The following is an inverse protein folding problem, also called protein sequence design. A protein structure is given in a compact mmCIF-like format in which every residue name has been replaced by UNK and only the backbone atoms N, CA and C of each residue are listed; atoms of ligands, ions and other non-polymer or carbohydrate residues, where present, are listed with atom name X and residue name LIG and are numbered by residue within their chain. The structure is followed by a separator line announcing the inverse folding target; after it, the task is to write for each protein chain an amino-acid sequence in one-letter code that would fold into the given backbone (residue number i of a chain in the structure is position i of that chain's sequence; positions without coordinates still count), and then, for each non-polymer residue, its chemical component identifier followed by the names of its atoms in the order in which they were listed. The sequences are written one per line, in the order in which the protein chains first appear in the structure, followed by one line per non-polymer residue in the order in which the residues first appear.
data_IF_770804440374
#
_entry.id   IF_770804440374
#
_cell.length_a   1.000
_cell.length_b   1.000
_cell.length_c   1.000
_cell.angle_alpha   90.00
_cell.angle_beta   90.00
_cell.angle_gamma   90.00
#
_symmetry.space_group_name_H-M   'P 1'
#
loop_
_entity.id
_entity.type
_entity.pdbx_description
1 polymer ?
#
# COMPACT_ATOMS: atom_id res chain seq x y z
N UNK A 1 6.06 6.11 -14.05
CA UNK A 1 6.82 6.22 -15.42
C UNK A 1 7.26 5.15 -16.52
N UNK A 2 6.47 3.80 -16.30
CA UNK A 2 5.86 3.11 -17.70
C UNK A 2 4.88 3.55 -18.59
N UNK A 3 3.95 4.08 -17.73
CA UNK A 3 3.08 4.54 -18.56
C UNK A 3 3.07 5.57 -19.51
N UNK A 4 3.96 6.47 -18.72
CA UNK A 4 4.98 8.14 -20.10
C UNK A 4 5.72 7.25 -20.98
N UNK A 5 6.20 6.28 -20.96
CA UNK A 5 7.16 5.74 -21.85
C UNK A 5 6.37 5.00 -22.91
N UNK A 6 4.92 4.53 -22.69
CA UNK A 6 3.90 3.99 -23.20
C UNK A 6 3.56 4.89 -24.47
N UNK A 7 3.21 6.04 -23.80
CA UNK A 7 2.28 7.33 -24.06
C UNK A 7 3.85 8.19 -24.83
N UNK A 8 4.88 7.52 -25.58
CA UNK A 8 5.62 8.86 -25.71
C UNK A 8 6.11 9.66 -25.63
N UNK A 9 6.06 9.79 -24.09
CA UNK A 9 6.03 11.38 -22.81
C UNK A 9 7.49 10.77 -22.62
N UNK A 10 8.42 11.32 -23.50
CA UNK A 10 10.27 10.87 -23.06
C UNK A 10 10.19 11.82 -21.64
N UNK A 11 9.55 12.96 -21.59
CA UNK A 11 10.10 14.62 -20.76
C UNK A 11 9.32 14.52 -19.98
N UNK A 12 8.23 13.26 -19.54
CA UNK A 12 7.51 13.55 -18.67
C UNK A 12 7.83 12.34 -17.35
N UNK A 13 8.67 11.31 -18.47
CA UNK A 13 9.01 10.12 -18.00
C UNK A 13 10.75 10.35 -17.04
N UNK A 14 11.34 11.13 -17.45
CA UNK A 14 12.42 11.92 -16.79
C UNK A 14 11.95 12.90 -15.53
N UNK A 15 11.17 13.45 -16.09
CA UNK A 15 10.59 14.27 -14.51
C UNK A 15 10.03 13.51 -13.57
N UNK A 16 9.35 12.26 -14.07
CA UNK A 16 9.11 11.15 -12.87
C UNK A 16 9.71 10.29 -12.41
N UNK A 17 11.19 10.64 -12.88
CA UNK A 17 12.38 9.78 -12.37
C UNK A 17 13.76 10.45 -11.50
N UNK A 18 13.56 11.63 -12.26
CA UNK A 18 14.42 13.11 -11.64
C UNK A 18 14.79 12.95 -10.16
N UNK A 19 13.16 13.03 -9.34
CA UNK A 19 13.29 13.98 -7.99
C UNK A 19 13.31 12.35 -7.35
N UNK A 20 13.46 11.15 -7.44
CA UNK A 20 12.74 10.35 -6.49
C UNK A 20 13.57 9.04 -6.60
N UNK A 21 14.81 9.44 -5.66
CA UNK A 21 15.95 8.34 -5.24
C UNK A 21 15.69 6.62 -5.19
N UNK A 22 14.47 6.36 -4.99
CA UNK A 22 14.51 5.30 -5.39
C UNK A 22 14.56 4.76 -6.46
N UNK A 23 14.21 5.51 -7.12
CA UNK A 23 14.08 5.41 -8.50
C UNK A 23 15.42 6.13 -9.67
N UNK A 24 16.56 5.71 -9.19
CA UNK A 24 17.58 6.32 -9.55
C UNK A 24 17.71 5.08 -10.86
N UNK A 25 17.91 4.22 -10.21
CA UNK A 25 18.02 3.07 -11.70
C UNK A 25 16.76 3.39 -12.48
N UNK A 26 15.91 3.56 -12.57
CA UNK A 26 14.65 3.97 -13.79
C UNK A 26 15.42 4.88 -14.17
N UNK A 27 15.56 6.05 -13.69
CA UNK A 27 16.26 7.16 -14.08
C UNK A 27 17.13 7.18 -15.12
N UNK A 28 18.15 6.19 -14.92
CA UNK A 28 19.38 6.13 -15.93
C UNK A 28 18.73 5.37 -17.24
N UNK A 29 17.74 4.50 -17.17
CA UNK A 29 17.16 3.54 -18.74
C UNK A 29 16.57 4.94 -19.19
N UNK A 30 15.67 5.26 -18.20
CA UNK A 30 15.03 7.04 -19.29
C UNK A 30 16.16 7.68 -19.98
N UNK A 31 17.02 8.22 -19.20
CA UNK A 31 18.39 8.80 -19.46
C UNK A 31 19.18 8.54 -20.24
N UNK A 32 19.29 7.12 -20.82
CA UNK A 32 19.36 5.79 -22.55
C UNK A 32 19.32 6.34 -23.06
N UNK A 33 17.64 6.67 -22.99
CA UNK A 33 16.71 6.68 -24.24
C UNK A 33 16.29 7.57 -24.58
N UNK A 34 16.69 8.86 -23.70
CA UNK A 34 16.75 10.36 -23.83
C UNK A 34 17.82 10.48 -24.82
N UNK A 35 18.47 9.96 -24.32
CA UNK A 35 20.12 10.09 -25.49
C UNK A 35 20.54 9.25 -26.50
N UNK A 36 19.83 8.31 -27.02
CA UNK A 36 19.29 7.34 -28.12
C UNK A 36 18.58 8.40 -28.64
N UNK A 37 17.71 8.86 -28.52
CA UNK A 37 16.31 9.58 -29.14
C UNK A 37 17.04 10.67 -29.49
N UNK A 38 18.04 11.65 -28.77
CA UNK A 38 18.52 12.87 -29.12
C UNK A 38 19.74 12.20 -29.95
N UNK A 39 20.45 11.76 -29.89
CA UNK A 39 21.47 11.12 -30.89
C UNK A 39 20.85 10.69 -32.65
N UNK A 40 19.67 10.28 -32.49
CA UNK A 40 18.90 10.26 -33.36
C UNK A 40 18.05 10.82 -34.32
N UNK A 41 17.95 12.34 -34.24
CA UNK A 41 16.99 13.27 -34.00
C UNK A 41 15.71 13.26 -35.40
N UNK A 42 16.70 12.73 -36.56
CA UNK A 42 15.49 11.88 -37.63
C UNK A 42 14.91 10.81 -38.05
N UNK A 43 15.15 9.78 -36.30
CA UNK A 43 14.75 8.57 -36.94
C UNK A 43 13.81 8.17 -35.66
N UNK A 44 12.63 8.24 -35.88
CA UNK A 44 11.90 7.95 -35.07
C UNK A 44 11.53 6.40 -34.56
N UNK A 45 11.63 5.48 -35.26
CA UNK A 45 11.75 4.59 -34.94
C UNK A 45 13.28 3.92 -33.77
N UNK A 46 13.91 4.39 -34.35
CA UNK A 46 15.26 4.15 -33.06
C UNK A 46 14.44 5.01 -31.96
N UNK A 47 14.05 6.04 -31.61
CA UNK A 47 13.61 6.41 -30.44
C UNK A 47 12.96 5.62 -29.53
N UNK A 48 11.61 4.86 -31.01
CA UNK A 48 10.95 4.32 -30.04
C UNK A 48 11.17 2.83 -29.62
N UNK A 49 12.17 2.33 -30.50
CA UNK A 49 13.01 1.34 -29.77
C UNK A 49 13.34 1.17 -28.50
N UNK A 50 14.32 2.81 -28.19
CA UNK A 50 14.71 2.67 -27.53
C UNK A 50 14.13 2.96 -26.17
N UNK A 51 12.82 4.10 -26.09
CA UNK A 51 11.84 4.01 -25.10
C UNK A 51 11.54 2.37 -24.92
N UNK A 52 10.98 1.61 -25.96
CA UNK A 52 10.55 0.28 -25.44
C UNK A 52 11.40 -0.37 -24.53
N UNK A 53 12.38 0.00 -24.79
CA UNK A 53 13.95 -1.20 -24.32
C UNK A 53 14.00 -0.62 -22.62
N UNK A 54 13.95 0.68 -22.64
CA UNK A 54 13.98 1.27 -21.62
C UNK A 54 12.72 0.80 -20.34
N UNK A 55 11.31 0.93 -21.46
CA UNK A 55 10.21 0.06 -20.54
C UNK A 55 10.58 -1.32 -20.08
N UNK A 56 10.93 -2.38 -20.95
CA UNK A 56 11.71 -3.91 -20.44
C UNK A 56 12.28 -3.53 -19.19
N UNK A 57 13.63 -3.11 -19.41
CA UNK A 57 14.33 -3.08 -18.48
C UNK A 57 13.75 -2.37 -17.10
N UNK A 58 12.90 -1.28 -17.27
CA UNK A 58 12.23 -0.91 -15.88
C UNK A 58 11.18 -2.34 -15.67
N UNK A 59 10.38 -2.84 -16.27
CA UNK A 59 9.53 -3.96 -15.67
C UNK A 59 10.29 -5.27 -15.36
N UNK A 60 11.39 -5.62 -16.10
CA UNK A 60 12.44 -6.45 -15.47
C UNK A 60 12.92 -6.00 -13.86
N UNK A 61 13.35 -5.39 -13.47
CA UNK A 61 13.57 -4.34 -12.30
C UNK A 61 12.51 -4.75 -11.43
N UNK A 62 10.99 -4.49 -11.96
CA UNK A 62 10.23 -5.00 -11.08
C UNK A 62 9.69 -6.31 -11.00
N UNK A 63 10.07 -7.32 -11.67
CA UNK A 63 9.75 -8.74 -11.79
C UNK A 63 10.63 -9.78 -11.31
N UNK A 64 11.78 -8.84 -11.12
CA UNK A 64 13.20 -10.22 -10.28
C UNK A 64 12.65 -10.07 -8.90
N UNK A 65 12.71 -11.12 -7.97
CA UNK A 65 12.60 -11.57 -6.73
C UNK A 65 13.53 -10.70 -6.35
N UNK A 66 13.21 -9.98 -5.13
CA UNK A 66 14.16 -9.00 -4.07
C UNK A 66 15.02 -10.57 -3.63
N UNK A 67 15.84 -10.98 -4.52
CA UNK A 67 17.45 -11.66 -3.99
C UNK A 67 17.94 -11.09 -2.28
N UNK A 68 17.84 -11.76 -1.52
CA UNK A 68 17.83 -11.07 -0.13
C UNK A 68 19.87 -11.13 -0.03
N UNK A 69 20.49 -10.37 -0.79
CA UNK A 69 21.61 -10.86 -0.50
C UNK A 69 22.10 -9.18 -0.72
N UNK A 70 22.20 -8.61 0.61
CA UNK A 70 22.69 -7.65 1.17
C UNK A 70 22.99 -7.86 3.13
N UNK A 71 22.96 -9.01 3.20
CA UNK A 71 23.55 -9.34 4.89
C UNK A 71 24.78 -9.94 5.00
N UNK A 72 26.06 -9.67 4.65
CA UNK A 72 27.26 -9.74 4.76
C UNK A 72 27.20 -9.53 6.01
N UNK A 73 27.03 -10.38 6.97
CA UNK A 73 27.52 -10.55 8.40
C UNK A 73 27.33 -11.29 9.60
N UNK A 74 26.78 -12.67 9.04
CA UNK A 74 26.12 -13.35 10.46
C UNK A 74 25.65 -15.24 10.03
N UNK A 75 27.37 -15.31 9.01
CA UNK A 75 28.30 -16.74 8.87
C UNK A 75 29.03 -17.77 10.35
N UNK A 76 28.82 -16.96 11.41
CA UNK A 76 29.60 -17.51 12.11
C UNK A 76 29.02 -18.15 13.08
N UNK A 77 27.78 -18.69 13.42
CA UNK A 77 27.20 -19.55 14.59
C UNK A 77 26.74 -20.68 14.41
N UNK A 78 27.01 -21.47 12.85
CA UNK A 78 26.42 -22.65 12.57
C UNK A 78 27.15 -23.88 11.95
N UNK A 79 28.16 -23.97 13.03
CA UNK A 79 28.96 -25.96 13.35
C UNK A 79 27.96 -26.64 13.28
N UNK A 80 27.92 -27.48 12.75
CA UNK A 80 27.41 -28.69 12.64
C UNK A 80 27.51 -29.90 13.63
N UNK A 81 26.58 -30.62 14.52
CA UNK A 81 26.38 -31.84 14.45
C UNK A 81 25.06 -32.84 14.60
N UNK A 82 25.10 -33.70 13.89
CA UNK A 82 24.45 -35.03 13.15
C UNK A 82 22.53 -35.13 13.77
N UNK A 83 22.55 -35.60 12.65
CA UNK A 83 21.15 -36.16 12.95
C UNK A 83 21.16 -37.75 13.52
N UNK A 84 19.97 -38.39 14.04
CA UNK A 84 18.73 -38.29 13.96
C UNK A 84 18.31 -38.36 14.77
N UNK A 85 16.75 -38.14 15.18
CA UNK A 85 15.09 -39.27 15.31
C UNK A 85 13.89 -38.80 15.08
N UNK A 86 13.23 -38.85 13.93
CA UNK A 86 12.11 -38.57 13.59
C UNK A 86 11.17 -38.68 14.71
N UNK A 87 9.96 -37.60 15.13
CA UNK A 87 9.04 -38.08 14.67
C UNK A 87 8.39 -37.70 13.61
N UNK A 88 7.02 -38.58 13.15
CA UNK A 88 5.95 -38.97 12.22
C UNK A 88 5.80 -37.40 11.54
N UNK A 89 6.13 -37.06 10.49
CA UNK A 89 5.05 -36.51 9.80
C UNK A 89 3.73 -36.43 10.21
N UNK A 90 3.12 -35.34 10.59
CA UNK A 90 1.98 -34.97 10.84
C UNK A 90 1.80 -34.18 9.28
N UNK A 91 0.98 -35.09 8.19
CA UNK A 91 0.18 -33.90 7.32
C UNK A 91 0.81 -32.19 7.17
N UNK A 92 1.67 -31.89 5.62
CA UNK A 92 1.48 -30.31 6.31
C UNK A 92 0.28 -29.94 6.27
N UNK A 93 -0.31 -29.01 7.29
CA UNK A 93 -0.77 -28.52 7.22
C UNK A 93 -1.20 -27.41 5.68
N UNK A 94 -2.25 -27.56 4.88
CA UNK A 94 -2.29 -27.07 3.38
C UNK A 94 -1.66 -25.50 3.94
N UNK A 95 -0.38 -24.87 3.59
CA UNK A 95 0.07 -24.02 3.59
C UNK A 95 -0.61 -23.05 3.06
N UNK A 96 -1.59 -22.23 3.47
CA UNK A 96 -2.83 -20.86 3.25
C UNK A 96 -1.82 -20.26 2.13
N UNK A 97 -2.37 -19.84 1.00
CA UNK A 97 -1.59 -18.82 0.11
C UNK A 97 -1.65 -17.35 1.02
N UNK A 98 -0.51 -16.52 0.54
CA UNK A 98 -0.87 -15.25 1.11
C UNK A 98 -2.17 -14.69 1.02
N UNK A 99 -2.71 -15.00 -0.21
CA UNK A 99 -4.21 -14.47 -0.59
C UNK A 99 -4.99 -14.88 0.28
N UNK A 100 -4.99 -16.03 0.42
CA UNK A 100 -6.18 -16.54 1.81
C UNK A 100 -6.04 -16.33 3.19
N UNK A 101 -4.72 -15.84 3.75
CA UNK A 101 -4.20 -15.33 4.23
C UNK A 101 -4.75 -13.48 4.79
N UNK A 102 -4.49 -13.20 3.54
CA UNK A 102 -5.32 -11.41 3.35
C UNK A 102 -6.40 -11.36 3.84
N UNK A 103 -7.44 -12.13 2.83
CA UNK A 103 -9.00 -12.70 2.25
C UNK A 103 -9.73 -12.75 4.41
N UNK A 104 -8.86 -13.33 4.97
CA UNK A 104 -9.07 -13.81 6.47
C UNK A 104 -8.83 -12.50 7.61
N UNK A 105 -7.51 -11.71 7.38
CA UNK A 105 -7.41 -11.14 7.99
C UNK A 105 -8.11 -9.63 8.55
N UNK A 106 -8.98 -9.68 8.82
CA UNK A 106 -10.01 -8.08 9.02
C UNK A 106 -9.07 -6.80 9.53
N UNK A 107 -8.05 -6.94 10.13
CA UNK A 107 -7.04 -5.41 10.27
C UNK A 107 -6.35 -5.51 9.09
N UNK A 108 -6.27 -6.21 8.15
CA UNK A 108 -5.36 -5.92 7.10
C UNK A 108 -6.21 -5.73 6.03
N UNK A 109 -7.38 -5.47 5.96
CA UNK A 109 -7.99 -5.02 4.87
C UNK A 109 -9.13 -3.65 5.94
N UNK A 110 -9.02 -3.52 6.78
CA UNK A 110 -8.98 -2.11 8.01
C UNK A 110 -7.75 -1.52 7.57
N UNK A 111 -6.33 -1.94 7.49
CA UNK A 111 -4.98 -0.79 7.64
C UNK A 111 -5.31 -0.55 5.69
N UNK A 112 -5.65 -1.75 5.03
CA UNK A 112 -5.77 -1.29 3.54
C UNK A 112 -6.82 -0.06 3.15
N UNK A 113 -8.05 0.05 3.79
CA UNK A 113 -8.79 1.25 3.93
C UNK A 113 -8.31 2.40 4.58
N UNK A 114 -7.27 2.54 5.62
CA UNK A 114 -6.89 3.51 6.39
C UNK A 114 -5.90 4.09 5.29
N UNK A 115 -5.12 3.41 4.77
CA UNK A 115 -3.99 3.65 3.68
C UNK A 115 -4.90 4.37 2.38
N UNK A 116 -5.83 3.96 2.29
CA UNK A 116 -6.31 4.78 0.98
C UNK A 116 -7.17 6.03 1.60
N UNK A 117 -7.37 5.99 2.81
CA UNK A 117 -8.00 7.78 3.30
C UNK A 117 -6.57 8.42 3.58
N UNK A 118 -5.41 7.84 3.63
CA UNK A 118 -4.35 8.65 3.53
C UNK A 118 -3.71 9.31 1.86
N UNK A 119 -4.10 8.16 1.03
CA UNK A 119 -4.18 8.60 -0.18
C UNK A 119 -5.01 9.62 -0.53
N UNK A 120 -5.81 9.66 -0.65
CA UNK A 120 -7.42 10.37 -0.66
C UNK A 120 -7.26 12.22 0.30
N UNK A 121 -6.41 11.93 1.12
CA UNK A 121 -5.89 12.85 1.69
C UNK A 121 -5.24 13.73 1.23
N UNK A 122 -3.97 12.80 0.71
CA UNK A 122 -2.74 13.65 0.00
C UNK A 122 -3.62 14.30 -1.67
N UNK A 123 -3.90 13.53 -2.25
CA UNK A 123 -4.78 14.17 -3.54
C UNK A 123 -5.99 15.15 -3.34
N UNK A 124 -6.99 15.17 -2.39
CA UNK A 124 -7.92 16.09 -2.04
C UNK A 124 -7.55 16.87 -0.86
N UNK A 125 -6.08 17.27 -0.62
CA UNK A 125 -6.38 18.33 0.62
C UNK A 125 -7.14 19.57 1.15
N UNK A 126 -7.80 19.88 -0.05
CA UNK A 126 -8.37 20.95 0.60
C UNK A 126 -10.18 20.74 0.87
N UNK A 127 -10.31 19.23 0.20
CA UNK A 127 -12.01 18.46 0.45
C UNK A 127 -11.82 17.63 1.60
N UNK A 128 -10.36 17.26 1.83
CA UNK A 128 -10.83 16.34 3.14
C UNK A 128 -10.62 17.20 4.58
N UNK A 129 -10.27 18.57 4.41
CA UNK A 129 -10.60 19.22 5.96
C UNK A 129 -9.88 19.07 7.06
N UNK A 130 -9.81 19.66 7.82
CA UNK A 130 -9.29 19.23 9.55
C UNK A 130 -9.16 17.54 9.56
N UNK A 131 -10.31 17.07 8.93
CA UNK A 131 -10.53 15.32 8.86
C UNK A 131 -9.26 14.84 8.47
N UNK A 132 -8.06 15.40 7.60
CA UNK A 132 -7.24 14.82 7.03
C UNK A 132 -6.23 14.56 8.23
N UNK A 133 -6.14 15.71 8.42
CA UNK A 133 -5.15 15.96 9.72
C UNK A 133 -5.21 14.69 10.74
N UNK A 134 -6.61 14.33 11.12
CA UNK A 134 -7.00 13.04 11.94
C UNK A 134 -6.56 11.24 11.60
N UNK A 135 -6.96 11.65 10.59
CA UNK A 135 -6.17 10.38 9.79
C UNK A 135 -4.30 10.29 9.89
N UNK A 136 -3.70 11.59 9.14
CA UNK A 136 -2.23 11.41 9.32
C UNK A 136 -2.01 11.34 10.84
N UNK A 137 -2.46 11.85 11.99
CA UNK A 137 -2.21 11.43 13.27
C UNK A 137 -2.31 9.74 14.00
N UNK A 138 -3.35 9.31 13.39
CA UNK A 138 -3.55 7.89 13.54
C UNK A 138 -2.86 7.27 13.03
N UNK A 139 -2.02 7.46 11.71
CA UNK A 139 -1.13 6.72 10.68
C UNK A 139 0.33 6.57 11.31
N UNK A 140 0.55 7.62 12.09
CA UNK A 140 1.72 7.41 13.43
C UNK A 140 1.64 6.87 14.42
N UNK A 141 0.39 6.09 15.11
CA UNK A 141 -0.40 5.44 16.06
C UNK A 141 -0.42 3.89 15.26
N UNK A 142 0.68 3.29 16.12
CA UNK A 142 0.80 1.58 15.68
C UNK A 142 -0.06 1.32 16.94
N UNK A 143 -0.68 1.91 17.34
CA UNK A 143 -1.43 1.13 18.92
C UNK A 143 -2.78 1.20 18.30
N UNK A 144 -3.46 2.22 17.50
CA UNK A 144 -4.95 2.34 17.11
C UNK A 144 -5.47 0.93 17.18
N UNK A 145 -6.42 0.71 17.48
CA UNK A 145 -7.10 -0.55 17.33
C UNK A 145 -8.25 -0.27 16.29
N UNK A 146 -8.67 -1.78 15.36
CA UNK A 146 -9.26 -1.10 14.02
C UNK A 146 -10.30 -1.43 14.22
N UNK A 147 -11.04 -1.39 15.59
CA UNK A 147 -12.82 -0.06 15.96
C UNK A 147 -12.42 1.18 15.57
N UNK A 148 -11.15 1.69 16.28
CA UNK A 148 -11.23 3.06 16.27
C UNK A 148 -10.84 3.60 14.90
N UNK A 149 -9.82 2.97 14.33
CA UNK A 149 -9.78 3.25 13.05
C UNK A 149 -10.85 3.37 11.98
N UNK A 150 -11.97 2.13 12.13
CA UNK A 150 -13.32 2.34 11.66
C UNK A 150 -14.19 3.83 11.36
N UNK A 151 -14.37 3.56 13.46
CA UNK A 151 -15.10 5.02 13.33
C UNK A 151 -14.15 6.45 12.82
N UNK A 152 -12.96 6.35 12.98
CA UNK A 152 -12.56 7.81 12.22
C UNK A 152 -12.56 7.94 11.02
N UNK A 153 -12.55 6.72 10.04
CA UNK A 153 -12.62 6.81 8.55
C UNK A 153 -13.84 7.12 9.02
N UNK A 154 -15.14 6.89 9.42
CA UNK A 154 -16.58 7.39 9.20
C UNK A 154 -16.50 8.32 9.35
N UNK A 155 -16.23 9.14 10.60
CA UNK A 155 -16.26 10.91 10.97
C UNK A 155 -15.23 11.50 10.15
N UNK A 156 -14.35 11.08 9.42
CA UNK A 156 -13.60 11.89 8.22
C UNK A 156 -14.28 11.61 7.12
N UNK A 157 -15.46 10.71 6.54
CA UNK A 157 -16.27 10.57 5.76
C UNK A 157 -17.37 11.82 5.34
N UNK A 158 -17.85 11.76 6.73
CA UNK A 158 -18.57 12.69 7.45
C UNK A 158 -18.53 14.15 7.13
N UNK A 159 -17.08 14.35 7.63
CA UNK A 159 -16.88 15.78 7.64
C UNK A 159 -15.82 16.10 6.07
N UNK A 160 -15.94 15.10 5.51
CA UNK A 160 -15.09 15.27 3.96
C UNK A 160 -15.94 15.56 2.69
N UNK A 161 -16.00 16.85 1.69
CA UNK A 161 -16.84 17.01 0.68
C UNK A 161 -16.31 16.68 -0.42
N UNK A 162 -17.26 16.95 -1.14
CA UNK A 162 -17.21 16.69 -2.87
C UNK A 162 -16.39 15.65 -3.23
N UNK A 163 -15.33 15.35 -4.08
CA UNK A 163 -14.77 14.24 -4.58
C UNK A 163 -14.29 13.51 -3.25
N UNK A 164 -13.18 13.65 -2.41
CA UNK A 164 -12.59 13.28 -1.59
C UNK A 164 -13.95 12.22 -0.83
N UNK A 165 -14.95 13.19 -0.10
CA UNK A 165 -16.25 12.36 0.44
C UNK A 165 -16.56 11.17 -0.81
N UNK A 166 -16.85 11.27 -1.75
CA UNK A 166 -17.27 10.18 -2.44
C UNK A 166 -16.08 8.66 -2.57
N UNK A 167 -15.20 9.28 -2.34
CA UNK A 167 -13.67 8.00 -2.86
C UNK A 167 -13.65 7.55 -1.26
N UNK A 168 -13.93 8.46 -0.12
CA UNK A 168 -14.18 7.95 1.42
C UNK A 168 -14.97 7.24 1.98
N UNK A 169 -16.31 7.68 1.36
CA UNK A 169 -17.59 6.86 1.44
C UNK A 169 -17.31 5.35 0.94
N UNK A 170 -16.81 5.03 -0.38
CA UNK A 170 -16.59 4.10 -1.13
C UNK A 170 -15.68 3.33 -0.37
N UNK A 171 -14.56 3.25 0.09
CA UNK A 171 -13.55 2.65 0.41
C UNK A 171 -14.58 2.43 2.03
N UNK A 172 -15.11 2.79 2.87
CA UNK A 172 -15.89 3.01 3.82
C UNK A 172 -16.53 1.95 3.64
N UNK A 173 -17.49 1.88 2.49
CA UNK A 173 -18.68 0.82 2.13
C UNK A 173 -17.56 -0.65 1.71
N UNK A 174 -16.68 -0.35 0.63
CA UNK A 174 -16.04 -1.91 0.72
C UNK A 174 -15.65 -2.67 1.84
N UNK A 175 -14.89 -1.55 2.73
CA UNK A 175 -14.38 -2.46 4.34
C UNK A 175 -16.07 -2.96 5.08
N UNK A 176 -16.81 -2.10 4.88
CA UNK A 176 -18.45 -2.45 5.67
C UNK A 176 -18.88 -3.66 5.24
N UNK A 177 -18.91 -3.81 3.72
CA UNK A 177 -19.46 -5.00 3.06
C UNK A 177 -18.65 -6.47 3.28
N UNK A 178 -17.16 -5.79 3.12
CA UNK A 178 -16.18 -7.17 3.96
C UNK A 178 -16.63 -7.82 5.08
N UNK A 179 -16.82 -6.92 5.90
CA UNK A 179 -16.91 -6.97 7.56
C UNK A 179 -18.44 -7.63 8.02
N UNK A 180 -19.60 -7.38 7.35
CA UNK A 180 -20.84 -7.90 7.26
C UNK A 180 -20.83 -9.46 6.56
N UNK A 181 -20.00 -9.39 5.15
CA UNK A 181 -20.10 -11.04 4.63
C UNK A 181 -19.54 -12.21 5.67
N UNK A 182 -18.30 -11.19 6.84
CA UNK A 182 -17.79 -12.28 7.63
C UNK A 182 -18.09 -12.35 9.03
N UNK A 183 -19.63 -11.56 8.84
CA UNK A 183 -20.08 -11.55 10.67
C UNK A 183 -19.00 -10.62 11.17
N UNK A 184 -18.50 -10.12 10.88
CA UNK A 184 -17.27 -9.26 11.74
C UNK A 184 -17.61 -9.56 13.23
N UNK A 185 -16.74 -9.63 14.30
CA UNK A 185 -16.59 -8.96 15.76
C UNK A 185 -16.58 -7.43 15.97
N UNK A 186 -15.74 -6.79 14.37
CA UNK A 186 -15.77 -5.78 14.66
C UNK A 186 -16.93 -4.50 14.78
N UNK A 187 -17.37 -5.24 13.62
CA UNK A 187 -18.77 -4.30 13.63
C UNK A 187 -19.87 -4.58 14.82
N UNK A 188 -19.80 -5.62 15.70
CA UNK A 188 -20.55 -6.23 16.58
C UNK A 188 -19.96 -5.00 17.79
N UNK A 189 -18.44 -4.82 17.85
CA UNK A 189 -18.23 -3.93 18.55
C UNK A 189 -18.43 -2.12 18.55
N UNK A 190 -18.32 -1.87 17.18
CA UNK A 190 -18.75 -0.50 16.60
C UNK A 190 -20.29 -0.40 17.11
N UNK A 191 -21.42 -0.85 16.84
CA UNK A 191 -22.73 -1.17 17.95
C UNK A 191 -22.69 -1.28 19.34
N UNK A 192 -22.00 -2.17 19.91
CA UNK A 192 -22.09 -1.71 21.66
C UNK A 192 -21.33 -0.80 21.85
N UNK A 193 -20.50 -0.42 20.95
CA UNK A 193 -19.73 1.01 21.46
C UNK A 193 -21.00 2.43 21.50
N UNK A 194 -21.54 2.44 21.35
CA UNK A 194 -22.84 3.78 21.62
C UNK A 194 -23.86 3.28 23.08
N UNK A 195 -23.64 2.26 23.71
CA UNK A 195 -24.30 2.25 25.26
C UNK A 195 -23.41 2.98 26.29
N UNK A 196 -23.85 4.16 26.90
CA UNK A 196 -23.70 4.19 28.35
C UNK A 196 -22.44 5.35 28.44
N UNK A 197 -22.27 6.89 28.55
CA UNK A 197 -22.10 7.75 29.62
C UNK A 197 -22.98 7.75 30.80
N UNK A 198 -23.06 7.09 31.44
CA UNK A 198 -23.53 7.81 33.00
C UNK A 198 -23.31 9.43 33.35
N UNK A 199 -24.11 10.40 32.45
CA UNK A 199 -24.52 11.65 33.60
C UNK A 199 -25.17 11.45 34.33
N UNK A 200 -25.49 11.91 35.67
CA UNK A 200 -25.85 11.62 36.65
C UNK A 200 -25.74 10.89 38.13
N UNK A 201 -24.64 11.47 38.32
CA UNK A 201 -24.38 10.61 40.09
C UNK A 201 -24.27 12.21 40.57
N UNK A 202 -25.43 13.15 40.72
CA UNK A 202 -25.59 14.35 42.19
C UNK A 202 -25.90 13.70 43.34
N UNK A 203 -25.35 13.46 44.29
CA UNK A 203 -26.29 13.25 45.29
C UNK A 203 -26.44 14.18 46.41
N UNK A 204 -27.22 14.09 48.00
CA UNK A 204 -28.03 15.46 48.08
C UNK A 204 -27.28 16.18 49.23
#
# INVERSE_FOLDING_TARGET
TVKALDQGQLKKALYLTENNEKLKRHHQFVEEAARTCLASKDNKEVCKVAMEEAKDKMQETISLPIDDTSLEGVEEMLSPEKPPEQPTEAKPAAEKTDEELYEECEECHVAVAASRFAEICVEHPENGGASCKLISEKLEDETTEPTDWIKTMVETTEQAQGEAKEQMAAAVTELTDYLERRNSPLLKKLDEGEESTPEDLTPP
#
